data_IF_844750849158
#
_entry.id   IF_844750849158
#
_cell.length_a   1.000
_cell.length_b   1.000
_cell.length_c   1.000
_cell.angle_alpha   90.00
_cell.angle_beta   90.00
_cell.angle_gamma   90.00
#
_symmetry.space_group_name_H-M   'P 1'
#
loop_
_entity.id
_entity.type
_entity.pdbx_description
1 polymer ?
#
# COMPACT_ATOMS: atom_id res chain seq x y z
N UNK A 1 -3.89 20.84 5.38
CA UNK A 1 -3.46 22.17 5.85
C UNK A 1 -2.32 21.84 6.48
N UNK A 2 -1.76 21.56 7.77
CA UNK A 2 -0.76 21.73 8.66
C UNK A 2 0.71 21.22 7.57
N UNK A 3 0.39 20.01 7.18
CA UNK A 3 1.86 19.27 6.37
C UNK A 3 2.20 20.02 5.28
N UNK A 4 1.26 20.79 4.49
CA UNK A 4 1.52 22.00 3.47
C UNK A 4 1.94 23.12 3.80
N UNK A 5 1.68 23.73 4.82
CA UNK A 5 2.39 24.58 5.89
C UNK A 5 3.35 24.61 6.12
N UNK A 6 3.83 23.35 6.91
CA UNK A 6 5.24 23.15 7.43
C UNK A 6 6.29 23.07 6.63
N UNK A 7 5.76 22.14 5.55
CA UNK A 7 6.61 21.71 4.61
C UNK A 7 6.49 22.50 2.51
N UNK A 8 7.12 23.68 3.25
CA UNK A 8 7.01 23.95 1.37
C UNK A 8 7.93 23.13 0.55
N UNK A 9 7.33 22.95 -0.71
CA UNK A 9 7.62 22.32 -1.73
C UNK A 9 7.48 20.56 -1.25
N UNK A 10 6.03 20.49 -0.31
CA UNK A 10 6.26 19.05 0.07
C UNK A 10 6.39 17.90 -0.99
N UNK A 11 5.61 18.49 -1.99
CA UNK A 11 5.94 17.45 -3.17
C UNK A 11 7.29 16.91 -4.20
N UNK A 12 7.82 18.02 -4.26
CA UNK A 12 9.39 17.62 -4.66
C UNK A 12 10.13 17.02 -3.58
N UNK A 13 9.79 17.18 -2.49
CA UNK A 13 10.41 16.60 -1.03
C UNK A 13 10.17 15.23 -1.23
N UNK A 14 9.01 14.90 -1.47
CA UNK A 14 8.90 13.46 -1.75
C UNK A 14 8.99 12.68 -2.83
N UNK A 15 9.50 13.22 -4.08
CA UNK A 15 10.09 13.32 -5.66
C UNK A 15 11.16 13.02 -4.89
N UNK A 16 12.03 13.56 -4.23
CA UNK A 16 13.52 13.44 -4.41
C UNK A 16 14.08 12.10 -3.09
N UNK A 17 13.01 11.76 -2.11
CA UNK A 17 13.18 10.91 -0.75
C UNK A 17 13.60 9.17 -1.51
N UNK A 18 14.46 8.47 -1.39
CA UNK A 18 14.44 7.44 -1.90
C UNK A 18 14.14 6.58 -0.95
N UNK A 19 14.60 6.44 0.63
CA UNK A 19 14.07 5.59 1.52
C UNK A 19 12.99 5.24 2.30
N UNK A 20 11.73 4.37 2.36
CA UNK A 20 10.62 4.57 3.34
C UNK A 20 10.52 5.15 4.55
N UNK A 21 11.48 5.25 5.14
CA UNK A 21 11.84 5.65 6.51
C UNK A 21 11.95 7.47 6.59
N UNK A 22 12.93 7.71 5.26
CA UNK A 22 12.44 9.14 5.28
C UNK A 22 11.61 9.75 4.72
N UNK A 23 10.33 9.07 4.34
CA UNK A 23 9.07 9.33 3.41
C UNK A 23 8.32 9.37 4.83
N UNK A 24 8.43 8.20 5.69
CA UNK A 24 7.60 8.35 6.50
C UNK A 24 7.88 9.75 8.23
N UNK A 25 8.85 9.83 8.03
CA UNK A 25 9.30 10.99 8.62
C UNK A 25 9.22 12.00 8.14
N UNK A 26 8.25 12.36 7.31
CA UNK A 26 7.67 13.62 6.48
C UNK A 26 6.17 13.80 7.10
N UNK A 27 5.80 12.94 7.72
CA UNK A 27 4.41 12.53 8.13
C UNK A 27 4.65 13.08 9.80
N UNK A 28 5.51 12.61 10.53
CA UNK A 28 6.01 13.05 11.81
C UNK A 28 5.48 14.72 12.23
N UNK A 29 4.52 15.15 12.05
CA UNK A 29 4.10 16.24 12.58
C UNK A 29 2.94 16.13 13.41
N UNK A 30 2.76 17.29 14.09
CA UNK A 30 1.74 17.18 15.26
C UNK A 30 0.72 18.24 14.43
N UNK A 31 -0.99 17.75 14.72
CA UNK A 31 -1.87 18.64 14.79
C UNK A 31 -1.44 20.17 15.29
N UNK A 32 -2.22 21.09 14.24
CA UNK A 32 -2.19 22.38 15.11
C UNK A 32 -2.79 22.43 16.43
N UNK A 33 -2.11 23.75 17.44
CA UNK A 33 -2.75 23.68 18.24
C UNK A 33 -4.36 23.06 19.07
N UNK A 34 -5.08 24.36 18.61
CA UNK A 34 -6.51 23.56 18.54
C UNK A 34 -7.15 22.30 18.94
N UNK A 35 -6.45 21.07 17.87
CA UNK A 35 -6.63 19.68 18.50
C UNK A 35 -5.84 18.74 19.46
N UNK A 36 -4.81 19.44 19.90
CA UNK A 36 -4.22 19.58 20.98
C UNK A 36 -5.81 19.37 22.09
N UNK A 37 -6.40 20.05 22.41
CA UNK A 37 -7.06 20.40 23.34
C UNK A 37 -8.76 20.17 23.09
N UNK A 38 -9.09 19.62 21.54
CA UNK A 38 -10.40 18.89 21.21
C UNK A 38 -10.27 17.82 20.56
N UNK A 39 -11.51 16.75 20.85
CA UNK A 39 -11.79 15.68 19.76
C UNK A 39 -12.88 16.14 19.37
N UNK A 40 -13.52 16.83 19.62
CA UNK A 40 -15.37 17.35 19.38
C UNK A 40 -15.49 19.07 18.98
N UNK A 41 -15.70 19.06 18.06
CA UNK A 41 -16.05 20.62 18.29
C UNK A 41 -17.10 20.82 19.34
N UNK A 42 -16.33 22.03 20.58
CA UNK A 42 -16.98 22.78 21.12
C UNK A 42 -16.92 22.42 22.75
N UNK A 43 -16.15 20.83 23.01
CA UNK A 43 -15.44 20.23 24.03
C UNK A 43 -14.10 20.21 24.09
N UNK A 44 -13.32 20.98 25.52
CA UNK A 44 -12.45 21.02 25.79
C UNK A 44 -12.11 20.55 26.74
N UNK A 45 -10.85 18.95 26.25
CA UNK A 45 -10.36 18.16 26.65
C UNK A 45 -8.93 18.41 27.36
N UNK A 46 -8.64 17.79 28.10
CA UNK A 46 -6.79 17.95 28.49
C UNK A 46 -6.05 17.56 27.18
N UNK A 47 -4.99 18.31 27.36
CA UNK A 47 -3.85 18.80 26.52
C UNK A 47 -2.91 17.49 26.00
N UNK A 48 -3.56 16.96 24.57
CA UNK A 48 -2.66 15.60 24.44
C UNK A 48 -2.39 15.89 22.60
N UNK A 49 -0.98 15.72 22.57
CA UNK A 49 -0.46 15.96 20.77
C UNK A 49 -0.84 15.32 20.55
N UNK A 50 -1.42 15.37 18.79
CA UNK A 50 -2.06 14.26 18.02
C UNK A 50 -0.99 14.56 17.29
N UNK A 51 -0.78 12.83 16.94
CA UNK A 51 0.50 12.11 16.06
C UNK A 51 -0.11 11.84 15.15
N UNK A 52 -0.55 11.24 14.20
CA UNK A 52 -0.58 10.21 12.96
C UNK A 52 0.60 9.05 13.84
N UNK A 53 -0.61 7.94 13.53
CA UNK A 53 -0.03 6.50 13.55
C UNK A 53 0.49 5.88 12.87
N UNK A 54 1.51 5.00 13.32
CA UNK A 54 2.24 4.18 12.26
C UNK A 54 1.31 3.69 10.57
N UNK A 55 0.21 3.32 11.31
CA UNK A 55 -0.67 2.66 10.08
C UNK A 55 -1.27 3.46 9.42
N UNK A 56 -1.69 4.83 10.09
CA UNK A 56 -2.31 5.87 9.22
C UNK A 56 -1.46 6.48 8.28
N UNK A 57 -0.25 6.34 8.51
CA UNK A 57 0.70 6.65 7.58
C UNK A 57 1.17 5.74 6.68
N UNK A 58 1.11 4.56 7.07
CA UNK A 58 1.35 3.47 5.79
C UNK A 58 0.28 3.60 4.82
N UNK A 59 -0.91 3.84 5.31
CA UNK A 59 -2.50 4.38 4.31
C UNK A 59 -2.24 5.56 3.74
N UNK A 60 -1.82 6.57 4.49
CA UNK A 60 -1.46 7.54 3.29
C UNK A 60 -0.34 7.26 2.12
N UNK A 61 0.48 6.48 2.56
CA UNK A 61 1.58 6.24 1.50
C UNK A 61 1.16 5.74 0.47
N UNK A 62 0.43 4.13 0.98
CA UNK A 62 -0.06 2.72 -0.10
C UNK A 62 -0.77 3.81 -0.92
N UNK A 63 -2.22 4.76 -0.38
CA UNK A 63 -3.40 5.21 -1.01
C UNK A 63 -2.98 6.28 -2.01
N UNK A 64 -2.00 7.12 -1.11
CA UNK A 64 -1.58 8.61 -1.56
C UNK A 64 -0.48 9.27 -2.15
N UNK A 65 0.48 8.39 -1.69
CA UNK A 65 1.26 9.05 -2.39
C UNK A 65 2.47 7.85 -3.37
N UNK A 66 2.00 6.48 -2.89
CA UNK A 66 2.69 5.72 -4.29
C UNK A 66 1.89 5.59 -5.47
N UNK A 67 0.39 6.15 -5.56
CA UNK A 67 -0.21 6.51 -6.53
C UNK A 67 0.25 7.89 -7.49
N UNK A 68 0.44 8.58 -6.86
CA UNK A 68 1.07 10.13 -7.41
C UNK A 68 2.35 9.86 -7.53
N UNK A 69 3.32 9.26 -6.82
CA UNK A 69 4.66 9.32 -7.44
C UNK A 69 4.59 8.28 -8.69
N UNK A 70 4.07 6.89 -8.50
CA UNK A 70 3.77 6.73 -10.36
C UNK A 70 3.42 6.75 -11.26
N UNK A 71 2.21 7.82 -11.11
CA UNK A 71 1.35 8.28 -12.09
C UNK A 71 2.67 9.60 -12.63
N UNK A 72 3.21 10.43 -11.77
CA UNK A 72 4.35 11.33 -12.09
C UNK A 72 5.52 10.72 -12.59
N UNK A 73 5.87 9.39 -12.60
CA UNK A 73 7.43 9.17 -13.32
C UNK A 73 6.40 8.28 -14.27
N UNK A 74 5.28 7.65 -14.90
CA UNK A 74 4.46 7.50 -15.63
C UNK A 74 4.72 8.82 -17.50
N UNK A 75 3.99 9.86 -16.05
CA UNK A 75 3.89 10.83 -17.21
C UNK A 75 5.15 11.33 -17.63
N UNK A 76 6.15 10.84 -16.80
CA UNK A 76 7.44 11.61 -17.33
C UNK A 76 8.63 10.52 -18.02
N UNK A 77 7.92 9.59 -17.91
CA UNK A 77 8.56 8.82 -18.54
C UNK A 77 10.44 8.07 -17.42
N UNK A 78 9.87 8.40 -16.59
CA UNK A 78 10.77 8.09 -15.35
C UNK A 78 10.98 6.53 -15.01
N UNK A 79 11.36 5.80 -14.90
CA UNK A 79 11.60 4.43 -14.42
C UNK A 79 11.83 3.92 -13.63
N UNK A 80 12.59 5.09 -12.57
CA UNK A 80 13.26 4.88 -11.21
C UNK A 80 12.12 5.44 -10.12
N UNK A 81 10.85 6.39 -10.97
CA UNK A 81 10.31 6.90 -9.62
C UNK A 81 8.67 5.95 -9.87
N UNK A 82 8.94 4.98 -10.75
CA UNK A 82 7.92 3.72 -10.96
C UNK A 82 7.99 2.86 -10.33
N UNK A 83 9.57 2.32 -10.29
CA UNK A 83 9.99 1.53 -9.61
C UNK A 83 10.07 1.57 -8.11
N UNK A 84 10.75 2.83 -7.76
CA UNK A 84 10.86 3.29 -6.82
C UNK A 84 9.29 3.14 -5.52
N UNK A 85 8.24 3.62 -6.49
CA UNK A 85 7.10 3.60 -5.94
C UNK A 85 6.65 2.24 -5.69
N UNK A 86 6.25 1.46 -6.35
CA UNK A 86 6.29 0.26 -6.40
C UNK A 86 7.42 -0.56 -5.15
N UNK A 87 8.37 -0.56 -4.93
CA UNK A 87 9.41 -0.71 -4.29
C UNK A 87 8.89 -0.43 -2.54
N UNK A 88 8.29 0.78 -2.73
CA UNK A 88 7.56 1.43 -1.38
C UNK A 88 6.48 0.29 -1.12
N UNK A 89 5.81 0.39 -1.86
CA UNK A 89 4.65 -1.05 -1.47
C UNK A 89 5.10 -2.03 -0.80
N UNK A 90 6.60 -2.90 -1.91
CA UNK A 90 7.09 -3.73 -0.97
C UNK A 90 7.44 -3.84 -0.07
N UNK A 91 7.77 -2.70 0.33
CA UNK A 91 8.19 -2.55 2.18
C UNK A 91 7.65 -2.15 2.96
N UNK A 92 5.85 -1.88 2.35
CA UNK A 92 5.06 -1.60 3.56
C UNK A 92 4.51 -2.90 3.82
N UNK A 93 4.21 -2.86 5.43
CA UNK A 93 3.16 -4.25 5.51
C UNK A 93 1.80 -4.11 4.60
N UNK A 94 1.11 -5.52 4.62
CA UNK A 94 0.27 -6.38 4.05
C UNK A 94 -0.90 -5.26 4.74
N UNK A 95 -1.89 -5.26 4.12
CA UNK A 95 -3.50 -4.25 3.94
C UNK A 95 -3.81 -5.17 4.64
N UNK A 96 -4.53 -4.96 5.80
CA UNK A 96 -5.67 -6.02 6.73
C UNK A 96 -7.07 -5.51 6.18
N UNK A 97 -7.79 -6.16 5.29
CA UNK A 97 -9.04 -5.62 4.32
C UNK A 97 -9.85 -6.28 4.65
N UNK A 98 -11.10 -6.71 4.39
CA UNK A 98 -12.26 -7.72 3.72
C UNK A 98 -12.02 -8.76 2.99
N UNK A 99 -11.20 -7.95 2.24
CA UNK A 99 -11.13 -8.01 0.40
C UNK A 99 -9.55 -10.07 0.72
N UNK A 100 -8.19 -8.89 1.39
CA UNK A 100 -6.81 -9.70 1.57
C UNK A 100 -7.52 -11.14 3.02
N UNK A 101 -8.54 -10.72 3.73
CA UNK A 101 -8.69 -11.69 4.64
C UNK A 101 -9.65 -12.55 3.79
N UNK A 102 -10.29 -12.50 3.05
CA UNK A 102 -10.94 -13.62 2.33
C UNK A 102 -10.10 -14.32 1.13
N UNK A 103 -9.13 -14.08 0.63
CA UNK A 103 -7.95 -14.27 0.00
C UNK A 103 -7.01 -15.06 0.78
N UNK A 104 -6.96 -15.14 1.97
CA UNK A 104 -6.00 -15.85 3.46
C UNK A 104 -6.81 -16.99 3.33
N UNK A 105 -8.48 -16.83 2.95
CA UNK A 105 -9.11 -17.89 3.25
C UNK A 105 -9.30 -19.31 2.41
N UNK A 106 -8.72 -18.64 1.03
CA UNK A 106 -8.57 -19.29 0.13
C UNK A 106 -6.87 -20.26 -0.01
N UNK A 107 -6.03 -19.92 0.96
CA UNK A 107 -4.65 -20.09 1.60
C UNK A 107 -4.02 -19.16 0.50
N UNK A 108 -4.61 -17.67 -0.02
CA UNK A 108 -2.98 -17.00 -0.80
C UNK A 108 -3.00 -15.61 0.53
N UNK A 109 -1.52 -15.83 0.82
CA UNK A 109 -0.68 -15.18 1.90
C UNK A 109 -0.92 -13.90 1.07
N UNK A 110 -0.70 -13.00 1.77
CA UNK A 110 0.17 -11.74 0.82
C UNK A 110 1.12 -11.13 2.51
N UNK A 111 2.33 -10.77 1.86
CA UNK A 111 3.81 -10.47 2.44
C UNK A 111 3.53 -8.97 3.17
N UNK A 112 3.09 -8.37 1.83
CA UNK A 112 3.24 -6.39 2.07
C UNK A 112 2.29 -6.13 1.50
N UNK A 113 2.22 -4.31 1.16
CA UNK A 113 1.08 -4.08 0.64
C UNK A 113 0.93 -4.01 -0.93
N UNK A 114 1.82 -4.56 -1.79
CA UNK A 114 2.17 -4.51 -2.74
C UNK A 114 1.54 -5.85 -3.66
N UNK A 115 0.77 -7.04 -2.58
CA UNK A 115 0.62 -8.18 -2.40
C UNK A 115 -0.81 -7.76 -2.55
N UNK A 116 -1.39 -6.85 -1.18
CA UNK A 116 -2.70 -6.40 -0.88
C UNK A 116 -2.85 -6.01 -2.08
N UNK A 117 -2.46 -4.63 -2.67
CA UNK A 117 -2.94 -3.93 -3.92
C UNK A 117 -3.37 -4.72 -5.16
N UNK A 118 -2.28 -5.52 -5.33
CA UNK A 118 -2.44 -6.61 -6.45
C UNK A 118 -3.80 -7.41 -6.35
N UNK A 119 -4.04 -7.96 -5.11
CA UNK A 119 -5.07 -8.68 -4.72
C UNK A 119 -6.36 -7.80 -5.04
N UNK A 120 -6.42 -6.67 -4.75
CA UNK A 120 -7.83 -5.61 -4.48
C UNK A 120 -7.76 -5.29 -6.17
N UNK A 121 -6.62 -5.09 -6.54
CA UNK A 121 -7.01 -4.58 -8.17
C UNK A 121 -7.47 -6.09 -8.85
N UNK A 122 -7.47 -7.15 -8.92
CA UNK A 122 -7.18 -8.55 -9.23
C UNK A 122 -9.08 -8.38 -9.30
N UNK A 123 -9.80 -8.27 -7.73
CA UNK A 123 -10.84 -8.70 -7.40
C UNK A 123 -11.81 -7.55 -8.00
N UNK A 124 -11.51 -6.15 -7.70
CA UNK A 124 -12.15 -5.01 -8.12
C UNK A 124 -12.43 -5.26 -9.44
N UNK A 125 -11.55 -5.47 -10.43
CA UNK A 125 -11.56 -4.96 -11.76
C UNK A 125 -11.29 -6.31 -13.31
N UNK A 126 -11.44 -7.90 -11.85
CA UNK A 126 -12.12 -8.90 -12.83
C UNK A 126 -12.85 -9.72 -12.30
N UNK A 127 -12.58 -10.20 -10.67
CA UNK A 127 -13.38 -11.28 -10.43
C UNK A 127 -14.67 -10.66 -10.12
N UNK A 128 -14.64 -9.32 -9.60
CA UNK A 128 -16.03 -8.60 -9.70
C UNK A 128 -17.04 -8.44 -10.64
N UNK A 129 -16.52 -8.19 -11.64
CA UNK A 129 -16.98 -8.35 -13.27
C UNK A 129 -17.09 -9.45 -13.71
N UNK A 130 -16.97 -10.51 -13.02
CA UNK A 130 -17.10 -12.22 -13.52
C UNK A 130 -15.92 -12.06 -15.11
N UNK A 131 -15.30 -11.25 -15.16
CA UNK A 131 -14.03 -11.60 -16.17
C UNK A 131 -13.18 -12.72 -16.07
N UNK A 132 -13.38 -13.85 -15.90
CA UNK A 132 -12.49 -14.60 -15.87
C UNK A 132 -12.08 -15.30 -16.55
N UNK A 133 -12.58 -15.33 -17.81
CA UNK A 133 -11.75 -15.86 -19.52
C UNK A 133 -11.45 -15.32 -19.83
N UNK A 134 -11.27 -13.57 -19.44
CA UNK A 134 -9.92 -12.87 -19.85
C UNK A 134 -9.13 -12.37 -18.19
N UNK A 135 -8.86 -13.28 -17.53
CA UNK A 135 -7.71 -13.22 -16.44
C UNK A 135 -7.01 -13.96 -16.88
N UNK A 136 -6.02 -13.75 -16.56
CA UNK A 136 -4.98 -15.02 -16.53
C UNK A 136 -5.03 -16.12 -15.10
N UNK A 137 -5.01 -15.60 -14.39
CA UNK A 137 -5.57 -16.54 -12.70
C UNK A 137 -6.55 -16.87 -13.15
N UNK A 138 -7.60 -16.31 -13.91
CA UNK A 138 -9.25 -17.08 -14.12
C UNK A 138 -9.14 -18.54 -14.87
N UNK A 139 -8.47 -17.79 -16.24
CA UNK A 139 -8.28 -19.18 -17.35
C UNK A 139 -7.47 -19.78 -16.40
N UNK A 140 -6.58 -19.98 -15.76
CA UNK A 140 -5.74 -20.78 -15.17
C UNK A 140 -6.33 -22.06 -14.28
N UNK A 141 -7.15 -21.03 -13.32
CA UNK A 141 -8.28 -22.35 -12.89
C UNK A 141 -9.54 -22.90 -13.45
N UNK A 142 -9.79 -22.12 -14.40
CA UNK A 142 -11.25 -22.83 -15.43
C UNK A 142 -10.43 -24.03 -16.42
N UNK A 143 -9.59 -24.08 -16.61
CA UNK A 143 -8.44 -24.58 -17.29
C UNK A 143 -8.37 -26.46 -17.06
N UNK A 144 -8.67 -26.47 -15.43
CA UNK A 144 -8.39 -27.53 -14.57
C UNK A 144 -7.18 -28.32 -14.52
N UNK A 145 -6.09 -27.70 -14.50
CA UNK A 145 -4.97 -27.78 -14.24
C UNK A 145 -4.32 -27.85 -12.47
N UNK A 146 -5.10 -29.20 -12.04
CA UNK A 146 -4.40 -29.09 -10.89
C UNK A 146 -3.28 -28.75 -10.52
N UNK A 147 -3.04 -28.02 -8.79
CA UNK A 147 -1.88 -27.62 -8.07
C UNK A 147 -0.64 -28.80 -7.57
N UNK A 148 -1.02 -30.21 -8.17
CA UNK A 148 -0.09 -31.07 -7.89
C UNK A 148 1.59 -30.69 -8.33
N UNK A 149 1.77 -29.50 -9.79
CA UNK A 149 2.70 -29.86 -10.33
C UNK A 149 3.68 -28.62 -10.02
N UNK A 150 3.00 -27.62 -9.16
CA UNK A 150 3.76 -26.45 -8.50
C UNK A 150 4.00 -26.25 -6.88
N UNK A 151 3.69 -27.13 -6.40
CA UNK A 151 3.89 -27.48 -4.66
C UNK A 151 5.00 -28.23 -4.68
N UNK A 152 5.86 -28.72 -5.74
CA UNK A 152 7.19 -29.55 -5.03
C UNK A 152 8.77 -28.81 -5.48
N UNK A 153 9.01 -27.59 -6.16
CA UNK A 153 10.13 -27.07 -6.09
C UNK A 153 11.18 -26.65 -4.75
N UNK A 154 10.27 -26.59 -3.85
CA UNK A 154 10.95 -25.62 -2.66
C UNK A 154 11.70 -27.21 -1.18
N UNK A 155 11.00 -27.89 -1.93
CA UNK A 155 11.51 -29.48 -1.49
C UNK A 155 12.63 -30.30 -1.80
N UNK A 156 13.12 -29.84 -2.86
CA UNK A 156 13.99 -30.57 -3.73
C UNK A 156 15.57 -29.89 -3.23
N UNK A 157 15.41 -28.52 -3.33
CA UNK A 157 16.76 -27.53 -3.26
C UNK A 157 17.67 -27.51 -1.59
N UNK A 158 16.76 -28.21 -0.54
CA UNK A 158 17.36 -28.54 0.42
C UNK A 158 18.19 -30.07 0.84
N UNK A 159 18.08 -30.49 0.02
CA UNK A 159 19.23 -31.98 -0.26
C UNK A 159 20.22 -32.29 -1.44
N UNK A 160 20.82 -31.24 -1.47
CA UNK A 160 21.99 -31.02 -2.08
C UNK A 160 22.98 -30.38 -1.35
#
# INVERSE_FOLDING_TARGET
>A
AVLMIHTGHLFSKILSVVQLSELKKIFDVTAGDFWHYHYRFGETSNYQPKKLGEQMIDTIIINTIVPMVFAYGQYHQDEILRDKALHWLDLLEAEKNRITTRFYGFGIRSVNAFDTQSLYQLKTSWCDQKRCLECAVGNFILSGRDETVYGDQRSRDLKQ
#
